data_IF_577671530343
#
_entry.id   IF_577671530343
#
_cell.length_a   1.000
_cell.length_b   1.000
_cell.length_c   1.000
_cell.angle_alpha   90.00
_cell.angle_beta   90.00
_cell.angle_gamma   90.00
#
_symmetry.space_group_name_H-M   'P 1'
#
loop_
_entity.id
_entity.type
_entity.pdbx_description
1 polymer ?
#
# COMPACT_ATOMS: atom_id res chain seq x y z
N UNK A 1 -16.22 119.95 18.00
CA UNK A 1 -15.12 118.95 17.79
C UNK A 1 -16.07 117.35 17.84
N UNK A 2 -17.18 116.82 18.03
CA UNK A 2 -17.67 115.81 17.88
C UNK A 2 -17.62 115.33 16.26
N UNK A 3 -18.33 116.26 15.39
CA UNK A 3 -18.63 116.13 13.63
C UNK A 3 -17.45 115.86 13.48
N UNK A 4 -15.88 116.58 13.82
CA UNK A 4 -15.13 116.02 12.65
C UNK A 4 -14.08 114.77 13.26
N UNK A 5 -14.69 113.90 14.38
CA UNK A 5 -14.62 112.49 15.18
C UNK A 5 -15.30 111.63 14.27
N UNK A 6 -16.43 111.79 14.15
CA UNK A 6 -17.50 110.90 13.77
C UNK A 6 -17.52 111.38 12.05
N UNK A 7 -16.97 112.11 11.46
CA UNK A 7 -16.61 112.13 9.61
C UNK A 7 -14.90 111.18 9.97
N UNK A 8 -14.29 111.02 10.74
CA UNK A 8 -13.18 110.77 10.43
C UNK A 8 -13.38 109.20 11.16
N UNK A 9 -14.42 108.69 11.72
CA UNK A 9 -14.78 107.19 11.75
C UNK A 9 -15.32 106.53 10.54
N UNK A 10 -16.27 107.31 10.40
CA UNK A 10 -17.14 106.78 9.23
C UNK A 10 -15.93 106.66 7.65
N UNK A 11 -15.50 106.98 7.67
CA UNK A 11 -13.98 107.37 6.52
C UNK A 11 -13.43 106.02 6.59
N UNK A 12 -12.63 105.83 8.21
CA UNK A 12 -12.18 104.57 8.68
C UNK A 12 -12.65 103.38 8.35
N UNK A 13 -14.14 103.32 8.46
CA UNK A 13 -14.67 102.02 8.43
C UNK A 13 -15.49 101.75 6.64
N UNK A 14 -15.77 102.80 6.09
CA UNK A 14 -15.30 102.84 4.56
C UNK A 14 -14.15 102.19 4.06
N UNK A 15 -13.11 102.48 4.55
CA UNK A 15 -11.74 102.06 4.07
C UNK A 15 -11.87 100.41 4.78
N UNK A 16 -12.06 99.97 5.83
CA UNK A 16 -11.88 98.94 6.66
C UNK A 16 -12.86 97.83 5.21
N UNK A 17 -14.46 98.60 5.25
CA UNK A 17 -15.06 97.51 4.38
C UNK A 17 -15.18 97.33 2.81
N UNK A 18 -14.02 98.19 2.36
CA UNK A 18 -13.65 98.48 1.04
C UNK A 18 -12.44 96.92 0.83
N UNK A 19 -11.31 97.50 1.79
CA UNK A 19 -10.32 95.90 2.00
C UNK A 19 -11.28 94.91 2.26
N UNK A 20 -12.17 94.77 3.11
CA UNK A 20 -12.54 93.75 3.78
C UNK A 20 -13.22 92.77 2.01
N UNK A 21 -14.00 93.72 1.50
CA UNK A 21 -14.73 93.14 0.21
C UNK A 21 -13.43 93.28 -1.12
N UNK A 22 -12.22 93.66 -1.18
CA UNK A 22 -11.04 93.27 -2.13
C UNK A 22 -10.42 92.18 -1.75
N UNK A 23 -10.60 91.85 -0.29
CA UNK A 23 -9.94 90.86 -0.03
C UNK A 23 -10.87 89.39 0.16
N UNK A 24 -12.14 89.73 -0.15
CA UNK A 24 -13.27 88.45 -0.04
C UNK A 24 -13.55 88.36 -1.52
N UNK A 25 -12.87 89.04 -2.48
CA UNK A 25 -13.04 89.24 -3.79
C UNK A 25 -11.80 88.16 -4.59
N UNK A 26 -10.79 88.41 -3.87
CA UNK A 26 -9.24 87.86 -4.52
C UNK A 26 -9.21 86.81 -3.78
N UNK A 27 -10.13 86.26 -2.86
CA UNK A 27 -10.12 85.05 -1.86
C UNK A 27 -10.93 84.49 -3.04
N UNK A 28 -11.88 84.41 -3.54
CA UNK A 28 -12.84 83.73 -4.31
C UNK A 28 -12.26 83.28 -5.63
N UNK A 29 -11.78 84.06 -5.81
CA UNK A 29 -11.35 84.21 -7.64
C UNK A 29 -10.29 83.16 -6.77
N UNK A 30 -9.28 82.66 -6.12
CA UNK A 30 -8.46 81.78 -5.61
C UNK A 30 -9.26 80.16 -5.16
N UNK A 31 -10.14 80.78 -4.75
CA UNK A 31 -11.16 79.36 -4.35
C UNK A 31 -11.53 78.88 -5.75
N UNK A 32 -12.11 79.69 -6.23
CA UNK A 32 -12.80 79.14 -8.11
C UNK A 32 -11.27 78.62 -8.69
N UNK A 33 -10.49 79.26 -9.16
CA UNK A 33 -8.98 78.65 -9.34
C UNK A 33 -8.86 77.50 -8.98
N UNK A 34 -8.68 77.43 -7.42
CA UNK A 34 -8.44 75.54 -6.86
C UNK A 34 -9.42 74.66 -7.11
N UNK A 35 -10.73 74.95 -6.93
CA UNK A 35 -11.59 74.19 -7.22
C UNK A 35 -11.43 73.76 -8.88
N UNK A 36 -11.28 74.50 -9.64
CA UNK A 36 -10.80 73.82 -10.90
C UNK A 36 -9.74 72.97 -11.17
N UNK A 37 -8.50 73.44 -10.35
CA UNK A 37 -7.24 72.71 -10.60
C UNK A 37 -7.72 71.00 -9.78
N UNK A 38 -8.32 70.83 -8.58
CA UNK A 38 -8.76 69.94 -7.64
C UNK A 38 -9.93 68.97 -9.18
N UNK A 39 -11.05 69.83 -9.51
CA UNK A 39 -11.04 68.95 -10.38
C UNK A 39 -10.93 67.99 -11.58
N UNK A 40 -10.15 68.93 -12.27
CA UNK A 40 -9.35 68.13 -13.06
C UNK A 40 -8.27 67.45 -12.81
N UNK A 41 -8.04 67.39 -11.20
CA UNK A 41 -6.68 66.26 -11.18
C UNK A 41 -7.19 65.27 -10.64
N UNK A 42 -8.83 65.33 -10.27
CA UNK A 42 -9.63 64.35 -9.49
C UNK A 42 -10.11 63.22 -10.91
N UNK A 43 -10.64 64.26 -11.96
CA UNK A 43 -10.79 63.44 -13.24
C UNK A 43 -9.39 62.78 -13.56
N UNK A 44 -8.06 63.10 -13.91
CA UNK A 44 -6.91 62.00 -14.42
C UNK A 44 -6.77 61.34 -13.64
N UNK A 45 -6.87 61.46 -12.01
CA UNK A 45 -6.90 60.44 -11.46
C UNK A 45 -7.92 59.36 -11.82
N UNK A 46 -8.68 59.69 -11.92
CA UNK A 46 -10.45 58.29 -12.18
C UNK A 46 -10.17 57.91 -13.56
N UNK A 47 -9.12 58.24 -14.32
CA UNK A 47 -9.21 58.27 -15.61
C UNK A 47 -7.72 57.20 -15.31
N UNK A 48 -6.44 57.46 -14.65
CA UNK A 48 -5.48 56.68 -14.35
C UNK A 48 -5.64 55.40 -13.63
N UNK A 49 -6.63 55.36 -12.79
CA UNK A 49 -7.53 54.15 -12.05
C UNK A 49 -7.86 53.22 -13.14
N UNK A 50 -9.03 53.96 -13.64
CA UNK A 50 -9.73 52.93 -14.38
C UNK A 50 -8.95 52.15 -15.35
N UNK A 51 -7.46 52.80 -16.03
CA UNK A 51 -6.94 52.34 -17.16
C UNK A 51 -6.01 51.31 -16.59
N UNK A 52 -5.49 51.36 -15.18
CA UNK A 52 -4.89 50.51 -14.58
C UNK A 52 -5.55 49.21 -14.10
N UNK A 53 -6.19 49.78 -14.02
CA UNK A 53 -7.55 48.61 -13.35
C UNK A 53 -7.87 47.57 -14.41
N UNK A 54 -8.38 48.16 -15.80
CA UNK A 54 -8.64 47.72 -16.62
C UNK A 54 -7.79 46.75 -17.59
N UNK A 55 -6.27 47.25 -17.33
CA UNK A 55 -5.05 46.41 -17.73
C UNK A 55 -4.56 45.38 -16.79
N UNK A 56 -4.75 45.72 -15.53
CA UNK A 56 -5.01 44.42 -14.21
C UNK A 56 -5.54 43.47 -14.63
N UNK A 57 -6.82 43.79 -14.50
CA UNK A 57 -7.90 42.60 -15.11
C UNK A 57 -7.55 41.82 -16.38
N UNK A 58 -7.43 42.56 -17.40
CA UNK A 58 -6.64 41.65 -18.49
C UNK A 58 -5.70 40.96 -18.17
N UNK A 59 -4.56 41.27 -17.62
CA UNK A 59 -3.47 40.61 -17.23
C UNK A 59 -4.07 39.28 -16.22
N UNK A 60 -4.81 39.58 -15.14
CA UNK A 60 -5.26 38.56 -14.15
C UNK A 60 -6.04 37.38 -14.96
N UNK A 61 -6.56 37.90 -16.43
CA UNK A 61 -7.86 37.09 -16.91
C UNK A 61 -6.89 35.93 -17.96
N UNK A 62 -5.45 36.70 -18.52
CA UNK A 62 -4.37 36.04 -19.20
C UNK A 62 -4.32 34.86 -18.37
N UNK A 63 -3.83 35.07 -16.87
CA UNK A 63 -2.53 34.26 -16.60
C UNK A 63 -3.82 33.25 -16.16
N UNK A 64 -5.51 33.41 -15.69
CA UNK A 64 -5.92 32.50 -15.58
C UNK A 64 -6.51 31.70 -16.41
N UNK A 65 -6.13 31.80 -17.83
CA UNK A 65 -6.41 31.34 -18.72
C UNK A 65 -5.16 30.28 -19.45
N UNK A 66 -4.04 30.60 -18.91
CA UNK A 66 -2.76 29.68 -19.27
C UNK A 66 -2.96 29.19 -17.98
N UNK A 67 -3.19 29.22 -16.46
CA UNK A 67 -3.11 28.61 -15.91
C UNK A 67 -4.21 26.95 -15.84
N UNK A 68 -5.57 27.35 -16.39
CA UNK A 68 -6.23 26.79 -16.50
C UNK A 68 -6.23 25.64 -17.90
N UNK A 69 -5.34 26.24 -18.62
CA UNK A 69 -4.69 25.18 -19.63
C UNK A 69 -3.73 24.28 -19.39
N UNK A 70 -2.86 24.72 -18.39
CA UNK A 70 -1.71 24.14 -17.44
C UNK A 70 -2.41 23.11 -16.47
N UNK A 71 -3.04 23.13 -15.83
CA UNK A 71 -4.17 22.11 -15.17
C UNK A 71 -5.05 21.06 -15.67
N UNK A 72 -5.62 21.71 -16.43
CA UNK A 72 -6.17 20.64 -17.79
C UNK A 72 -5.11 19.41 -18.44
N UNK A 73 -3.65 20.18 -19.35
CA UNK A 73 -3.12 19.26 -19.90
C UNK A 73 -1.97 18.26 -18.24
N UNK A 74 -1.88 18.80 -17.32
CA UNK A 74 -1.67 18.09 -16.42
C UNK A 74 -2.17 16.86 -16.06
N UNK A 75 -3.73 17.60 -15.50
CA UNK A 75 -4.70 16.38 -15.50
C UNK A 75 -5.08 15.44 -16.33
N UNK A 76 -4.85 15.36 -17.93
CA UNK A 76 -4.81 14.39 -18.81
C UNK A 76 -3.68 13.41 -18.78
N UNK A 77 -2.80 14.24 -18.23
CA UNK A 77 -1.53 13.26 -18.17
C UNK A 77 -1.42 12.38 -17.03
N UNK A 78 -1.97 13.04 -15.64
CA UNK A 78 -2.11 11.91 -14.27
C UNK A 78 -3.36 11.16 -15.19
N UNK A 79 -4.05 11.35 -15.69
CA UNK A 79 -5.27 10.03 -16.33
C UNK A 79 -4.83 9.02 -17.24
N UNK A 80 -3.72 9.43 -17.62
CA UNK A 80 -3.05 8.50 -18.57
C UNK A 80 -1.76 7.65 -18.05
N UNK A 81 -1.33 8.20 -17.29
CA UNK A 81 -0.55 7.59 -16.29
C UNK A 81 -1.18 6.42 -15.43
N UNK A 82 -2.38 7.22 -14.99
CA UNK A 82 -3.14 6.31 -13.77
C UNK A 82 -3.89 5.11 -14.87
N UNK A 83 -3.95 4.89 -15.70
CA UNK A 83 -4.74 3.41 -17.00
C UNK A 83 -3.52 3.25 -16.77
N UNK A 84 -2.23 3.71 -17.77
CA UNK A 84 -0.82 2.68 -17.83
C UNK A 84 -0.55 1.71 -16.22
N UNK A 85 -0.52 2.60 -15.57
CA UNK A 85 -0.42 1.76 -14.49
C UNK A 85 -1.70 0.54 -13.37
N UNK A 86 -3.12 0.92 -13.81
CA UNK A 86 -3.78 -0.24 -14.17
C UNK A 86 -3.78 -1.15 -14.48
N UNK A 87 -3.32 -0.99 -15.74
CA UNK A 87 -2.61 -1.73 -16.99
C UNK A 87 -2.02 -2.86 -16.22
N UNK A 88 -0.88 -2.29 -16.06
CA UNK A 88 0.45 -3.15 -15.96
C UNK A 88 0.47 -3.63 -14.54
N UNK A 89 -0.49 -3.19 -13.27
CA UNK A 89 -0.88 -4.00 -12.35
C UNK A 89 -1.89 -5.31 -12.43
N UNK A 90 -2.65 -4.82 -13.44
CA UNK A 90 -3.16 -6.16 -13.69
C UNK A 90 -2.87 -7.32 -14.75
N UNK A 91 -1.51 -6.77 -15.70
CA UNK A 91 -0.92 -8.25 -16.11
C UNK A 91 -0.01 -8.42 -15.34
N UNK A 92 0.76 -7.94 -14.34
CA UNK A 92 1.35 -8.54 -13.42
C UNK A 92 0.51 -9.45 -12.63
N UNK A 93 -1.09 -9.11 -12.18
CA UNK A 93 -1.58 -9.95 -11.03
C UNK A 93 -1.90 -11.28 -11.75
N UNK A 94 -2.23 -10.87 -13.31
CA UNK A 94 -2.04 -12.46 -14.31
C UNK A 94 -1.07 -13.55 -14.37
N UNK A 95 0.36 -12.47 -14.29
CA UNK A 95 1.65 -13.87 -14.67
C UNK A 95 1.87 -14.31 -13.13
N UNK A 96 1.07 -13.56 -12.00
CA UNK A 96 1.12 -14.14 -10.60
C UNK A 96 0.62 -14.88 -10.43
N UNK A 97 -0.97 -15.39 -11.06
CA UNK A 97 -1.39 -16.17 -10.98
C UNK A 97 -1.35 -17.31 -12.17
N UNK A 98 -0.57 -17.04 -12.69
CA UNK A 98 0.32 -18.56 -13.73
C UNK A 98 0.91 -19.01 -13.21
N UNK A 99 2.30 -18.57 -12.31
CA UNK A 99 2.76 -18.83 -11.75
C UNK A 99 2.51 -19.78 -10.42
N UNK A 100 1.59 -19.15 -9.81
CA UNK A 100 0.95 -20.09 -8.52
C UNK A 100 0.02 -20.87 -8.95
N UNK A 101 -0.54 -21.23 -10.18
CA UNK A 101 -1.01 -22.23 -10.49
C UNK A 101 0.40 -23.08 -11.03
N UNK A 102 1.08 -23.04 -11.82
CA UNK A 102 2.07 -23.92 -11.89
C UNK A 102 3.34 -24.74 -10.58
N UNK A 103 3.15 -23.41 -9.66
CA UNK A 103 3.81 -23.92 -8.35
C UNK A 103 3.13 -25.33 -7.73
N UNK A 104 1.16 -24.82 -8.15
CA UNK A 104 0.68 -25.51 -7.14
C UNK A 104 0.54 -27.54 -8.17
N UNK A 105 0.78 -27.56 -9.63
CA UNK A 105 1.09 -28.39 -10.44
C UNK A 105 2.15 -28.79 -9.88
N UNK A 106 3.45 -28.19 -9.47
CA UNK A 106 4.92 -29.07 -9.56
C UNK A 106 4.88 -29.16 -8.37
N UNK A 107 4.25 -28.95 -7.25
CA UNK A 107 4.16 -29.57 -5.60
C UNK A 107 3.21 -30.60 -5.69
N UNK A 108 3.90 -31.91 -5.65
CA UNK A 108 3.52 -32.61 -4.69
C UNK A 108 4.00 -31.90 -3.30
N UNK A 109 2.77 -31.76 -2.77
CA UNK A 109 3.41 -31.46 -1.31
C UNK A 109 4.05 -31.83 -0.27
N UNK A 110 5.33 -32.33 -0.34
CA UNK A 110 6.12 -32.83 0.17
C UNK A 110 5.46 -32.77 1.81
N UNK A 111 5.47 -31.98 2.63
CA UNK A 111 4.78 -31.61 3.81
C UNK A 111 3.52 -32.27 4.20
N UNK A 112 2.90 -32.76 3.10
CA UNK A 112 1.36 -33.35 3.41
C UNK A 112 1.73 -34.68 3.23
N UNK A 113 2.50 -34.92 2.30
CA UNK A 113 2.88 -36.45 1.60
C UNK A 113 3.72 -37.09 3.06
N UNK A 114 4.34 -36.37 3.58
CA UNK A 114 4.82 -36.57 5.03
C UNK A 114 3.97 -36.83 6.01
N UNK A 115 3.21 -36.11 6.19
CA UNK A 115 2.28 -36.33 7.40
C UNK A 115 1.35 -37.36 7.21
N UNK A 116 1.14 -37.87 6.20
CA UNK A 116 0.40 -38.63 5.78
C UNK A 116 1.09 -40.43 5.71
N UNK A 117 1.99 -40.23 5.24
CA UNK A 117 2.91 -41.71 5.38
C UNK A 117 3.92 -41.93 6.63
N UNK A 118 3.82 -40.51 7.66
CA UNK A 118 5.32 -40.53 9.07
C UNK A 118 4.21 -41.33 9.99
N UNK A 119 2.65 -41.67 9.44
CA UNK A 119 2.11 -42.23 10.60
C UNK A 119 2.06 -44.00 10.21
N UNK A 120 2.51 -44.25 9.27
CA UNK A 120 2.80 -45.91 8.94
C UNK A 120 4.21 -46.10 9.18
N UNK A 121 5.17 -45.45 9.31
CA UNK A 121 6.40 -45.10 9.65
C UNK A 121 6.81 -46.03 11.21
N UNK A 122 7.28 -47.08 11.29
CA UNK A 122 7.80 -47.55 13.16
C UNK A 122 9.06 -47.47 13.03
N UNK A 123 9.87 -47.33 14.18
CA UNK A 123 11.24 -47.50 14.48
C UNK A 123 11.00 -48.97 15.16
N UNK A 124 12.19 -49.57 14.97
CA UNK A 124 12.84 -50.98 15.36
C UNK A 124 13.65 -50.82 16.13
N UNK A 125 13.57 -51.90 17.73
CA UNK A 125 14.27 -51.77 19.03
C UNK A 125 15.12 -53.02 19.55
N UNK A 126 15.73 -53.61 19.86
CA UNK A 126 16.25 -54.43 20.32
C UNK A 126 15.84 -54.51 22.34
N UNK A 127 15.38 -53.71 22.15
CA UNK A 127 15.04 -53.35 23.92
C UNK A 127 16.16 -52.58 24.60
N UNK A 128 17.12 -52.07 24.07
CA UNK A 128 18.17 -51.30 24.60
C UNK A 128 18.56 -49.95 24.07
N UNK A 129 18.16 -50.29 22.45
CA UNK A 129 18.78 -48.82 21.20
C UNK A 129 17.35 -49.26 20.19
N UNK A 130 17.42 -48.02 19.53
CA UNK A 130 16.97 -48.24 18.17
C UNK A 130 17.90 -48.85 17.13
N UNK A 131 17.50 -49.94 16.17
CA UNK A 131 18.14 -50.31 15.14
C UNK A 131 17.54 -50.15 14.08
N UNK A 132 16.68 -49.82 13.76
CA UNK A 132 16.32 -49.13 12.86
C UNK A 132 14.68 -48.80 12.38
N UNK A 133 14.23 -48.80 11.33
CA UNK A 133 12.89 -48.53 10.86
C UNK A 133 12.17 -48.99 10.00
N UNK A 134 10.66 -49.20 9.84
CA UNK A 134 10.09 -50.41 8.65
C UNK A 134 8.74 -49.82 8.74
N UNK A 135 8.08 -50.57 8.24
CA UNK A 135 6.56 -49.36 7.44
C UNK A 135 5.40 -50.63 7.70
N UNK A 136 4.22 -50.08 8.07
CA UNK A 136 2.81 -51.14 8.64
C UNK A 136 2.72 -51.01 6.95
N UNK A 137 2.13 -52.75 6.45
CA UNK A 137 1.95 -53.22 5.19
C UNK A 137 0.25 -54.08 5.01
N UNK A 138 -0.45 -53.99 4.48
CA UNK A 138 -1.02 -54.81 4.17
C UNK A 138 -2.21 -54.75 5.49
N UNK A 139 -3.84 -55.56 5.29
CA UNK A 139 -4.55 -55.01 6.14
C UNK A 139 -4.76 -55.62 7.28
N UNK A 140 -3.92 -56.39 7.46
CA UNK A 140 -3.70 -57.03 8.59
C UNK A 140 -2.29 -56.48 9.18
N UNK A 141 -2.27 -55.35 8.99
CA UNK A 141 -1.39 -54.69 10.18
C UNK A 141 0.10 -55.46 9.97
N UNK A 142 0.66 -55.85 9.27
CA UNK A 142 2.30 -56.35 9.65
C UNK A 142 2.89 -55.07 9.38
N UNK A 143 4.36 -55.78 9.82
CA UNK A 143 5.67 -54.51 9.77
C UNK A 143 6.65 -55.13 8.93
N UNK A 144 7.03 -54.34 7.76
CA UNK A 144 8.28 -54.79 6.78
C UNK A 144 9.32 -54.08 7.10
N UNK A 145 10.65 -54.99 7.53
CA UNK A 145 11.46 -54.68 7.97
C UNK A 145 13.07 -55.42 7.05
N UNK A 146 14.03 -54.86 7.07
CA UNK A 146 15.27 -55.54 6.40
C UNK A 146 15.02 -57.17 7.16
N UNK A 147 15.83 -58.11 6.83
CA UNK A 147 15.76 -59.13 7.60
C UNK A 147 16.89 -59.28 8.29
N UNK A 148 18.14 -58.40 8.43
CA UNK A 148 19.84 -58.32 8.69
C UNK A 148 18.86 -57.74 9.90
N UNK A 149 18.13 -56.52 10.55
CA UNK A 149 17.47 -56.41 11.83
C UNK A 149 17.21 -57.44 12.35
N UNK A 150 16.93 -58.61 11.98
CA UNK A 150 16.31 -59.39 13.04
C UNK A 150 17.03 -60.63 13.27
N UNK A 151 18.26 -61.13 12.54
CA UNK A 151 18.73 -61.86 12.55
C UNK A 151 19.83 -61.67 13.85
N UNK A 152 19.90 -63.50 14.03
CA UNK A 152 20.51 -63.25 15.63
C UNK A 152 20.10 -62.68 17.39
N UNK A 153 18.65 -61.68 16.93
CA UNK A 153 18.02 -60.97 18.13
C UNK A 153 16.96 -61.90 18.94
N UNK A 154 17.06 -62.08 20.04
CA UNK A 154 16.01 -62.79 20.84
C UNK A 154 14.47 -61.68 21.25
N UNK A 155 14.95 -60.53 20.67
CA UNK A 155 14.02 -60.02 21.31
C UNK A 155 13.52 -58.45 19.90
N UNK A 156 12.49 -58.51 19.95
CA UNK A 156 12.17 -56.94 18.97
C UNK A 156 11.17 -56.17 19.30
N UNK A 157 11.25 -55.03 19.58
CA UNK A 157 10.10 -54.30 20.03
C UNK A 157 9.74 -53.23 18.75
N UNK A 158 9.00 -52.76 18.74
CA UNK A 158 8.24 -51.65 17.63
C UNK A 158 7.53 -50.70 18.74
N UNK A 159 8.20 -49.38 18.02
CA UNK A 159 8.09 -47.81 18.64
C UNK A 159 6.64 -47.52 17.47
N UNK A 160 5.80 -47.33 17.63
CA UNK A 160 4.74 -47.11 16.63
C UNK A 160 4.26 -44.94 16.60
N UNK A 161 4.07 -44.93 15.69
CA UNK A 161 4.38 -43.45 15.62
C UNK A 161 3.63 -42.28 16.69
N UNK A 162 2.89 -43.12 17.41
CA UNK A 162 1.66 -42.59 18.48
C UNK A 162 2.90 -42.62 19.93
N UNK A 163 4.47 -43.13 19.97
CA UNK A 163 4.72 -43.71 20.36
C UNK A 163 4.82 -44.97 21.52
N UNK A 164 4.00 -45.47 21.47
CA UNK A 164 3.45 -47.02 22.20
C UNK A 164 4.48 -47.79 21.59
N UNK A 165 5.05 -48.71 22.43
CA UNK A 165 5.83 -49.66 22.18
C UNK A 165 4.99 -51.38 22.35
N UNK A 166 5.60 -51.75 21.24
CA UNK A 166 4.92 -53.42 21.21
C UNK A 166 5.89 -54.40 20.92
N UNK A 167 5.91 -55.77 21.50
CA UNK A 167 6.81 -56.45 20.98
C UNK A 167 6.05 -57.58 19.67
N UNK A 168 7.16 -57.79 19.12
CA UNK A 168 6.58 -58.03 17.41
C UNK A 168 7.17 -59.64 17.49
N UNK A 169 6.66 -60.97 16.99
CA UNK A 169 6.34 -61.68 16.44
C UNK A 169 6.84 -61.64 15.27
N UNK A 170 8.27 -62.64 14.49
CA UNK A 170 8.60 -63.02 13.30
C UNK A 170 7.92 -63.71 12.65
N UNK A 171 6.91 -63.51 11.42
CA UNK A 171 6.09 -64.10 11.12
C UNK A 171 6.62 -65.01 9.37
N UNK A 172 7.86 -64.13 9.04
CA UNK A 172 8.58 -64.98 7.91
C UNK A 172 9.82 -63.84 7.62
N UNK A 173 10.93 -64.47 7.16
CA UNK A 173 12.24 -63.96 6.78
C UNK A 173 12.74 -64.00 5.41
N UNK A 174 13.01 -63.39 4.86
CA UNK A 174 13.71 -63.68 3.65
C UNK A 174 15.10 -63.24 3.26
N UNK A 175 15.81 -64.31 3.19
CA UNK A 175 17.85 -63.54 3.01
C UNK A 175 18.06 -63.29 2.08
N UNK A 176 17.49 -64.19 0.64
CA UNK A 176 17.96 -63.11 -0.42
C UNK A 176 17.45 -61.85 -0.86
N UNK A 177 16.58 -61.34 -0.57
CA UNK A 177 15.52 -60.04 -0.60
C UNK A 177 16.19 -58.92 0.23
N UNK A 178 16.59 -59.67 1.38
CA UNK A 178 16.84 -58.96 2.66
C UNK A 178 15.49 -58.37 3.80
N UNK A 179 14.27 -59.15 3.82
CA UNK A 179 13.02 -58.27 3.83
C UNK A 179 12.55 -59.70 5.26
N UNK A 180 12.36 -59.17 6.46
CA UNK A 180 11.56 -59.73 7.34
C UNK A 180 9.74 -59.44 7.23
N UNK A 181 9.20 -60.13 7.64
CA UNK A 181 7.62 -59.33 8.07
C UNK A 181 7.28 -59.43 9.31
N UNK A 182 7.20 -59.18 10.46
CA UNK A 182 7.12 -58.99 11.38
C UNK A 182 5.14 -58.94 11.94
N UNK A 183 4.90 -59.90 13.26
CA UNK A 183 3.45 -59.16 13.46
C UNK A 183 3.51 -58.67 15.20
N UNK A 184 2.61 -57.84 15.19
CA UNK A 184 2.25 -56.85 16.75
C UNK A 184 1.67 -58.46 17.45
N UNK A 185 1.83 -58.05 18.65
CA UNK A 185 0.65 -58.60 19.78
C UNK A 185 -0.12 -58.02 19.78
N UNK A 186 0.25 -56.69 19.63
CA UNK A 186 -1.38 -55.70 19.90
C UNK A 186 -1.79 -55.45 18.36
N UNK A 187 -3.36 -54.89 18.55
CA UNK A 187 -4.15 -54.34 17.29
C UNK A 187 -3.51 -52.80 16.91
N UNK A 188 -3.03 -53.11 15.87
CA UNK A 188 -2.71 -51.96 15.35
C UNK A 188 -3.35 -50.85 15.51
N UNK A 189 -3.64 -49.56 15.28
CA UNK A 189 -4.33 -48.41 14.88
C UNK A 189 -4.38 -47.60 13.97
N UNK A 190 -2.94 -47.87 13.57
CA UNK A 190 -2.26 -46.82 12.47
C UNK A 190 -2.47 -47.80 10.71
N UNK A 191 -3.19 -46.97 9.96
CA UNK A 191 -3.12 -47.29 8.32
C UNK A 191 -1.92 -47.74 7.77
N UNK A 192 -2.36 -49.05 7.33
CA UNK A 192 -1.27 -49.80 6.56
C UNK A 192 -0.50 -48.91 4.95
N UNK A 193 0.53 -48.24 4.47
CA UNK A 193 0.88 -47.53 3.57
C UNK A 193 0.50 -48.57 2.21
N UNK A 194 0.33 -48.25 1.08
CA UNK A 194 -0.06 -48.49 0.16
C UNK A 194 1.53 -48.88 -0.94
N UNK A 195 1.52 -50.28 -1.75
CA UNK A 195 2.91 -49.88 -2.12
C UNK A 195 2.22 -49.84 -3.31
N UNK A 196 3.29 -48.79 -3.82
CA UNK A 196 3.05 -48.14 -5.48
C UNK A 196 3.59 -49.28 -6.67
N UNK A 197 3.24 -49.40 -8.30
CA UNK A 197 4.35 -50.24 -8.58
C UNK A 197 5.62 -50.00 -9.04
N UNK A 198 6.65 -50.45 -8.90
CA UNK A 198 8.05 -49.91 -8.91
C UNK A 198 7.86 -50.21 -10.27
N UNK A 199 7.76 -50.60 -11.44
CA UNK A 199 7.78 -50.49 -13.09
C UNK A 199 7.26 -49.17 -13.47
N UNK A 200 6.11 -48.46 -13.11
CA UNK A 200 5.88 -47.30 -13.28
C UNK A 200 7.03 -45.96 -12.40
N UNK A 201 7.61 -46.09 -11.67
CA UNK A 201 8.58 -45.36 -11.03
C UNK A 201 9.53 -45.32 -12.20
N UNK A 202 10.24 -43.98 -12.87
CA UNK A 202 11.64 -43.68 -13.11
C UNK A 202 12.35 -42.79 -12.17
N UNK A 203 13.59 -43.30 -12.39
CA UNK A 203 14.56 -42.83 -11.38
C UNK A 203 15.56 -41.99 -11.96
#
# INVERSE_FOLDING_TARGET
MFNKVIIGILVFVLVITGSLCAYAFSLAEEIDALSEQLITSQKEHTAQISAVSMEHAAQISAVSMEHAAYISAVSDELATFREETLAGIGTLDDELRGVATELELSAINASKLYQEVSKGIVRISDGEKTIGSGFVFGPNGHIVIPQHLVEGRAQIDVILADGSTSAAAIIGTCEHSDIAVLKLKQRLTTEALTLADSTTVRV
#
